data_IF_627909782645
#
_entry.id   IF_627909782645
#
_cell.length_a   1.000
_cell.length_b   1.000
_cell.length_c   1.000
_cell.angle_alpha   90.00
_cell.angle_beta   90.00
_cell.angle_gamma   90.00
#
_symmetry.space_group_name_H-M   'P 1'
#
loop_
_entity.id
_entity.type
_entity.pdbx_description
1 polymer ?
#
# COMPACT_ATOMS: atom_id res chain seq x y z
N UNK A 1 -6.93 14.65 10.85
CA UNK A 1 -6.62 13.70 11.33
C UNK A 1 -4.87 13.51 11.56
N UNK A 2 -4.45 14.09 12.59
CA UNK A 2 -2.79 14.08 12.74
C UNK A 2 -2.14 13.81 13.63
N UNK A 3 -2.95 12.46 14.69
CA UNK A 3 -2.51 12.14 15.81
C UNK A 3 -1.85 10.45 15.21
N UNK A 4 -2.36 9.79 14.11
CA UNK A 4 -2.16 8.20 13.75
C UNK A 4 -1.31 8.01 13.12
N UNK A 5 -0.80 9.48 12.15
CA UNK A 5 -0.04 9.46 11.06
C UNK A 5 0.81 9.08 11.63
N UNK A 6 1.75 10.20 13.17
CA UNK A 6 2.73 9.96 13.45
C UNK A 6 3.79 8.61 14.16
N UNK A 7 2.65 8.00 14.54
CA UNK A 7 3.08 6.34 14.48
C UNK A 7 2.19 4.85 13.62
N UNK A 8 1.64 5.03 13.08
CA UNK A 8 1.44 4.12 11.85
C UNK A 8 2.00 4.60 10.84
N UNK A 9 1.70 3.54 9.95
CA UNK A 9 2.12 3.84 8.14
C UNK A 9 0.50 3.88 7.60
N UNK A 10 0.07 4.50 7.52
CA UNK A 10 -0.78 4.81 6.68
C UNK A 10 -0.88 4.76 5.32
N UNK A 11 -1.84 4.23 4.45
CA UNK A 11 -1.86 4.06 2.71
C UNK A 11 -3.72 4.38 2.58
N UNK A 12 -3.32 5.18 1.70
CA UNK A 12 -4.84 4.72 0.77
C UNK A 12 -4.91 4.54 -0.89
N UNK A 13 -6.07 3.69 -0.92
CA UNK A 13 -5.86 3.69 -2.31
C UNK A 13 -6.85 3.53 -2.57
N UNK A 14 -7.51 3.49 -4.14
CA UNK A 14 -8.32 3.22 -4.79
C UNK A 14 -9.56 2.16 -5.25
N UNK A 15 -10.62 2.28 -5.42
CA UNK A 15 -11.32 1.17 -5.76
C UNK A 15 -10.90 0.37 -6.47
N UNK A 16 -9.72 0.88 -7.43
CA UNK A 16 -9.11 0.04 -8.93
C UNK A 16 -7.90 -0.52 -7.64
N UNK A 17 -7.70 -0.37 -6.62
CA UNK A 17 -6.71 -0.59 -6.25
C UNK A 17 -4.97 0.38 -5.91
N UNK A 18 -5.83 0.71 -6.74
CA UNK A 18 -3.84 1.71 -6.79
C UNK A 18 -3.46 3.04 -5.92
N UNK A 19 -2.50 3.06 -5.35
CA UNK A 19 -1.88 3.92 -4.17
C UNK A 19 -2.26 5.51 -4.66
N UNK A 20 -3.11 5.64 -4.26
CA UNK A 20 -3.44 7.60 -3.86
C UNK A 20 -2.59 8.17 -2.88
N UNK A 21 -2.14 7.97 -1.63
CA UNK A 21 -1.40 8.58 -0.83
C UNK A 21 -1.17 7.29 0.49
N UNK A 22 0.35 7.53 0.45
CA UNK A 22 0.80 6.93 1.97
C UNK A 22 1.17 8.19 2.84
N UNK A 23 1.47 8.03 4.11
CA UNK A 23 2.27 9.40 4.68
C UNK A 23 4.21 8.33 4.68
N UNK A 24 4.87 9.04 5.66
CA UNK A 24 5.93 8.82 5.22
C UNK A 24 6.52 7.87 6.47
N UNK A 25 5.78 6.80 7.36
CA UNK A 25 6.05 6.36 8.14
C UNK A 25 5.53 4.69 7.27
N UNK A 26 4.85 4.71 6.68
CA UNK A 26 4.55 3.30 5.68
C UNK A 26 5.37 3.53 4.76
N UNK A 27 6.11 4.40 4.16
CA UNK A 27 7.03 4.94 3.11
C UNK A 27 8.57 4.26 3.76
N UNK A 28 8.73 4.64 4.82
CA UNK A 28 9.49 4.42 5.61
C UNK A 28 9.89 2.99 6.08
N UNK A 29 8.74 2.61 6.55
CA UNK A 29 8.91 1.13 6.96
C UNK A 29 9.39 -0.31 5.85
N UNK A 30 8.50 0.07 4.93
CA UNK A 30 8.65 -0.29 3.44
C UNK A 30 9.69 -0.23 2.40
N UNK A 31 10.81 1.01 2.74
CA UNK A 31 11.65 1.35 1.64
C UNK A 31 11.49 1.65 0.62
N UNK A 32 9.91 2.57 0.05
CA UNK A 32 9.83 3.21 -1.04
C UNK A 32 8.90 4.56 -0.50
N UNK A 33 9.80 5.67 -1.45
CA UNK A 33 9.35 6.85 -1.64
C UNK A 33 7.96 7.03 -2.59
N UNK A 34 6.75 8.02 -1.23
CA UNK A 34 5.54 7.85 -2.25
C UNK A 34 5.47 8.30 -3.62
N UNK A 35 6.26 8.82 -4.44
CA UNK A 35 6.71 9.07 -5.33
C UNK A 35 6.65 7.86 -6.33
N UNK A 36 7.37 7.08 -6.22
CA UNK A 36 8.05 5.64 -6.98
C UNK A 36 6.82 4.84 -6.48
N UNK A 37 5.70 4.59 -5.64
CA UNK A 37 4.46 3.75 -5.03
C UNK A 37 3.49 4.62 -5.63
N UNK A 38 3.02 6.18 -5.59
CA UNK A 38 1.92 6.50 -6.32
C UNK A 38 1.18 6.11 -7.48
N UNK A 39 0.26 6.12 -8.04
CA UNK A 39 -0.20 5.21 -9.12
C UNK A 39 -0.07 3.75 -9.69
N UNK A 40 1.01 3.30 -8.97
CA UNK A 40 0.78 1.77 -8.83
C UNK A 40 -0.47 0.77 -8.19
N UNK A 41 -0.50 -0.36 -8.29
CA UNK A 41 -1.55 -1.25 -7.84
C UNK A 41 -0.66 -2.13 -6.54
N UNK A 42 -1.76 -2.01 -5.47
CA UNK A 42 -1.27 -2.07 -4.03
C UNK A 42 -0.76 -3.63 -4.46
N UNK A 43 -0.64 -4.40 -5.38
CA UNK A 43 -0.36 -5.37 -5.38
C UNK A 43 1.51 -5.71 -5.45
N UNK A 44 1.92 -4.63 -5.57
CA UNK A 44 3.78 -4.53 -5.58
C UNK A 44 4.13 -4.89 -4.48
N UNK A 45 3.47 -5.10 -2.92
CA UNK A 45 3.77 -5.06 -1.89
C UNK A 45 3.19 -6.37 -0.97
N UNK A 46 2.58 -7.71 -2.24
CA UNK A 46 2.61 -8.52 -1.99
C UNK A 46 3.56 -9.77 -3.05
N UNK A 47 4.02 -10.59 -2.25
CA UNK A 47 4.88 -11.52 -2.56
C UNK A 47 3.98 -12.24 -4.07
N UNK A 48 4.92 -12.38 -5.29
CA UNK A 48 3.93 -12.11 -6.33
C UNK A 48 2.96 -14.18 -6.37
N UNK A 49 4.13 -15.16 -5.53
CA UNK A 49 3.24 -16.25 -5.92
C UNK A 49 1.89 -15.96 -4.68
N UNK A 50 2.03 -15.06 -3.55
CA UNK A 50 0.54 -14.70 -2.91
C UNK A 50 -0.39 -14.46 -3.43
N UNK A 51 0.34 -13.23 -4.47
CA UNK A 51 -0.59 -12.14 -5.07
C UNK A 51 -1.49 -13.69 -6.36
N UNK A 52 -0.83 -14.36 -6.86
CA UNK A 52 -1.79 -15.41 -7.80
C UNK A 52 -2.42 -16.41 -6.56
N UNK A 53 -2.81 -16.17 -5.67
CA UNK A 53 -3.26 -17.28 -4.86
C UNK A 53 -4.72 -17.26 -4.78
N UNK A 54 -5.84 -18.30 -4.49
CA UNK A 54 -7.16 -17.87 -4.70
C UNK A 54 -7.34 -17.06 -3.77
N UNK A 55 -6.22 -17.18 -2.35
CA UNK A 55 -6.75 -16.81 -1.05
C UNK A 55 -7.03 -15.48 -1.15
N UNK A 56 -5.82 -14.77 -1.29
CA UNK A 56 -5.57 -13.45 -2.11
C UNK A 56 -6.95 -12.68 -3.10
N UNK A 57 -7.04 -13.41 -3.99
CA UNK A 57 -8.35 -12.99 -5.54
C UNK A 57 -9.62 -13.01 -4.67
N UNK A 58 -9.30 -13.66 -3.38
CA UNK A 58 -11.28 -14.05 -2.77
C UNK A 58 -11.12 -12.47 -1.99
N UNK A 59 -10.29 -11.88 -1.44
CA UNK A 59 -10.49 -10.91 -0.73
C UNK A 59 -10.50 -9.43 -1.13
N UNK A 60 -9.85 -9.09 -2.27
CA UNK A 60 -9.59 -7.97 -3.13
C UNK A 60 -10.58 -7.78 -4.38
#
# INVERSE_FOLDING_TARGET
>A
MLALSRSLGLIEFSLDGRILWANENFCKVLGYNLEEIKGKHHRIFVDPAYAESPQYLAVC
#
